data_IF_097009839062
#
_entry.id   IF_097009839062
#
_cell.length_a   1.000
_cell.length_b   1.000
_cell.length_c   1.000
_cell.angle_alpha   90.00
_cell.angle_beta   90.00
_cell.angle_gamma   90.00
#
_symmetry.space_group_name_H-M   'P 1'
#
loop_
_entity.id
_entity.type
_entity.pdbx_description
1 polymer ?
#
# COMPACT_ATOMS: atom_id res chain seq x y z
N UNK A 1 -0.62 22.79 -2.43
CA UNK A 1 -0.72 22.27 -1.28
C UNK A 1 -0.46 20.84 -1.07
N UNK A 2 1.07 20.95 -0.07
CA UNK A 2 1.68 19.93 0.15
C UNK A 2 1.00 18.74 1.11
N UNK A 3 0.41 17.54 1.30
CA UNK A 3 0.10 16.63 2.22
C UNK A 3 -0.78 15.68 2.64
N UNK A 4 -1.90 16.44 1.63
CA UNK A 4 -3.35 16.01 2.22
C UNK A 4 -4.16 15.12 1.07
N UNK A 5 -5.16 14.74 1.42
CA UNK A 5 -6.11 14.27 0.84
C UNK A 5 -7.26 14.59 0.66
N UNK A 6 -7.97 14.78 -0.82
CA UNK A 6 -8.98 15.85 -0.98
C UNK A 6 -10.22 15.04 -1.03
N UNK A 7 -11.63 15.51 -0.33
CA UNK A 7 -12.42 14.99 -0.34
C UNK A 7 -13.21 15.11 -1.57
N UNK A 8 -14.54 14.86 -1.74
CA UNK A 8 -15.30 14.88 -2.78
C UNK A 8 -16.18 16.31 -3.05
N UNK A 9 -16.00 16.62 -1.20
CA UNK A 9 -16.75 18.02 -1.25
C UNK A 9 -15.73 18.85 -0.87
N UNK A 10 -14.74 19.08 -1.53
CA UNK A 10 -13.55 19.78 -1.47
C UNK A 10 -14.16 21.30 -2.02
N UNK A 11 -14.02 22.09 -1.44
CA UNK A 11 -14.63 23.36 -1.54
C UNK A 11 -12.89 24.45 -1.97
N UNK A 12 -11.90 24.28 -2.31
CA UNK A 12 -10.55 24.69 -2.61
C UNK A 12 -9.59 25.13 -1.26
N UNK A 13 -10.01 25.24 -0.47
CA UNK A 13 -9.68 25.98 0.33
C UNK A 13 -9.76 24.98 1.92
N UNK A 14 -10.45 24.24 2.06
CA UNK A 14 -10.38 24.11 4.13
C UNK A 14 -10.77 22.46 4.54
N UNK A 15 -11.44 22.14 3.40
CA UNK A 15 -12.09 20.81 3.63
C UNK A 15 -11.34 19.80 3.18
N UNK A 16 -9.95 19.50 3.88
CA UNK A 16 -8.89 18.26 3.44
C UNK A 16 -8.69 17.42 4.84
N UNK A 17 -8.34 16.14 4.23
CA UNK A 17 -7.03 14.89 5.43
C UNK A 17 -6.11 15.63 5.14
N UNK A 18 -5.56 16.08 6.45
CA UNK A 18 -4.53 15.87 5.86
C UNK A 18 -3.44 14.36 6.29
N UNK A 19 -2.34 14.56 5.56
CA UNK A 19 -1.75 13.04 5.76
C UNK A 19 -1.45 13.27 7.12
N UNK A 20 -0.88 13.91 7.86
CA UNK A 20 -0.32 13.69 9.56
C UNK A 20 -1.56 13.25 10.23
N UNK A 21 -2.51 13.86 9.93
CA UNK A 21 -3.92 13.46 11.21
C UNK A 21 -4.04 12.08 10.68
N UNK A 22 -3.92 11.18 9.53
CA UNK A 22 -4.30 9.79 9.05
C UNK A 22 -2.35 9.07 9.87
N UNK A 23 -1.55 9.42 9.73
CA UNK A 23 -0.07 9.20 10.38
C UNK A 23 -0.17 9.04 11.46
N UNK A 24 -0.92 9.71 12.62
CA UNK A 24 -1.15 9.97 13.85
C UNK A 24 -2.44 9.28 14.42
N UNK A 25 -3.28 9.15 13.71
CA UNK A 25 -4.46 7.80 13.46
C UNK A 25 -4.03 6.44 14.00
N UNK A 26 -2.74 6.40 12.61
CA UNK A 26 -2.14 5.02 12.59
C UNK A 26 -1.27 4.67 13.90
N UNK A 27 -0.57 6.01 14.11
CA UNK A 27 0.59 5.43 15.21
C UNK A 27 -0.09 5.27 17.10
N UNK A 28 -1.66 6.02 16.84
CA UNK A 28 -2.38 5.51 17.96
C UNK A 28 -2.63 4.40 17.89
N UNK A 29 -3.10 3.37 16.70
CA UNK A 29 -3.58 2.35 16.33
C UNK A 29 -2.63 0.83 16.86
N UNK A 30 -3.42 0.39 17.54
CA UNK A 30 -2.40 -0.96 18.24
C UNK A 30 -2.07 -2.48 17.77
N UNK A 31 -2.56 -2.56 16.50
CA UNK A 31 -2.67 -3.29 15.35
C UNK A 31 -1.02 -3.66 14.78
N UNK A 32 -0.50 -4.44 15.39
CA UNK A 32 0.99 -5.17 15.29
C UNK A 32 1.53 -4.85 13.69
N UNK A 33 0.45 -5.38 12.53
CA UNK A 33 0.98 -5.19 11.52
C UNK A 33 0.00 -4.03 10.81
N UNK A 34 0.52 -2.97 9.80
CA UNK A 34 -0.62 -1.93 9.11
C UNK A 34 -0.05 -1.65 7.75
N UNK A 35 -0.98 -1.72 7.11
CA UNK A 35 -1.01 -2.06 5.67
C UNK A 35 -1.57 -0.37 5.09
N UNK A 36 -1.50 0.24 4.51
CA UNK A 36 -1.71 1.41 3.88
C UNK A 36 -1.26 1.48 2.63
N UNK A 37 -2.49 1.55 1.51
CA UNK A 37 -2.46 1.40 0.28
C UNK A 37 -2.68 2.84 -0.10
N UNK A 38 -2.27 3.41 -0.74
CA UNK A 38 -3.06 5.09 -1.29
C UNK A 38 -2.92 5.17 -2.62
N UNK A 39 -4.12 5.18 -3.92
CA UNK A 39 -4.26 5.65 -4.99
C UNK A 39 -4.51 6.83 -5.30
N UNK A 40 -3.71 7.95 -4.79
CA UNK A 40 -4.02 9.52 -5.51
C UNK A 40 -2.82 10.44 -5.84
N UNK A 41 -2.90 10.98 -6.70
CA UNK A 41 -1.91 11.66 -7.83
C UNK A 41 -1.09 12.78 -6.36
N UNK A 42 0.15 12.44 -6.25
CA UNK A 42 1.31 13.23 -5.32
C UNK A 42 0.82 12.75 -4.16
N UNK A 43 0.71 11.32 -4.34
CA UNK A 43 0.86 10.48 -2.46
C UNK A 43 2.10 10.20 -1.61
N UNK A 44 2.80 9.98 -2.59
CA UNK A 44 4.55 10.16 -1.98
C UNK A 44 4.73 10.99 -1.08
N UNK A 45 4.15 12.08 -1.12
CA UNK A 45 4.27 12.96 0.02
C UNK A 45 4.25 12.90 1.82
N UNK A 46 3.64 11.78 1.68
CA UNK A 46 2.79 11.08 2.92
C UNK A 46 3.24 10.54 3.70
N UNK A 47 4.83 10.33 3.87
CA UNK A 47 5.94 9.72 4.42
C UNK A 47 6.98 10.90 5.67
N UNK A 48 6.05 10.39 7.31
CA UNK A 48 6.64 10.79 8.31
C UNK A 48 7.30 9.51 8.70
N UNK A 49 8.56 9.84 9.56
CA UNK A 49 9.47 8.72 10.00
C UNK A 49 8.87 8.74 11.78
N UNK A 50 8.52 7.54 12.18
CA UNK A 50 8.76 6.99 13.50
C UNK A 50 8.86 6.28 13.80
N UNK A 51 9.16 4.73 14.54
CA UNK A 51 9.38 4.08 14.93
C UNK A 51 8.89 3.82 16.17
N UNK A 52 7.67 2.51 16.52
CA UNK A 52 6.64 2.18 17.52
C UNK A 52 6.79 1.41 18.14
N UNK A 53 7.02 1.24 19.30
CA UNK A 53 6.82 0.11 19.69
C UNK A 53 6.08 -1.01 20.24
N UNK A 54 5.75 -1.73 19.69
CA UNK A 54 4.42 -2.65 19.54
C UNK A 54 3.83 -3.39 20.90
N UNK A 55 2.94 -2.92 20.98
CA UNK A 55 1.75 -3.81 22.12
C UNK A 55 1.12 -5.15 21.68
N UNK A 56 1.97 -6.36 22.69
CA UNK A 56 1.51 -7.61 22.23
C UNK A 56 -0.02 -8.36 22.81
N UNK A 57 -0.74 -8.47 21.64
CA UNK A 57 -1.95 -9.41 21.89
C UNK A 57 -2.63 -10.65 20.83
N UNK A 58 -2.20 -11.58 21.23
CA UNK A 58 -2.17 -12.47 20.50
C UNK A 58 -3.70 -12.94 20.58
N UNK A 59 -4.56 -12.82 19.32
CA UNK A 59 -5.60 -13.63 18.77
C UNK A 59 -5.66 -15.10 18.72
N UNK A 60 -6.31 -15.53 19.39
CA UNK A 60 -6.23 -16.88 19.00
C UNK A 60 -7.74 -17.32 18.81
N UNK A 61 -7.89 -17.86 16.76
CA UNK A 61 -8.49 -18.20 16.43
C UNK A 61 -9.18 -17.47 14.56
N UNK A 62 -7.55 -16.86 14.20
CA UNK A 62 -7.32 -16.41 12.75
C UNK A 62 -6.42 -17.22 12.36
N UNK A 63 -6.88 -17.63 10.88
CA UNK A 63 -6.60 -18.96 9.99
C UNK A 63 -5.44 -18.25 9.15
N UNK A 64 -4.82 -19.03 8.63
CA UNK A 64 -2.97 -19.02 7.68
C UNK A 64 -2.65 -17.36 7.98
N UNK A 65 -3.23 -17.01 7.45
CA UNK A 65 -2.56 -15.19 7.34
C UNK A 65 -2.60 -14.56 8.54
N UNK A 66 -3.45 -14.48 9.78
CA UNK A 66 -2.99 -14.47 10.90
C UNK A 66 -1.92 -15.09 11.66
N UNK A 67 -1.55 -16.65 11.49
CA UNK A 67 -0.56 -17.12 11.91
C UNK A 67 0.47 -16.69 11.32
N UNK A 68 0.98 -16.77 10.02
CA UNK A 68 2.09 -15.87 9.41
C UNK A 68 2.31 -14.18 9.58
N UNK A 69 1.00 -13.46 10.18
CA UNK A 69 1.16 -12.28 10.72
C UNK A 69 1.73 -12.39 11.93
N UNK A 70 1.51 -13.07 12.35
CA UNK A 70 2.13 -13.62 14.09
C UNK A 70 3.77 -13.68 14.09
N UNK A 71 4.53 -14.45 12.82
CA UNK A 71 5.43 -14.60 13.14
C UNK A 71 6.49 -12.94 12.61
N UNK A 72 6.08 -12.07 12.19
CA UNK A 72 6.58 -11.09 11.51
C UNK A 72 7.16 -10.16 12.69
N UNK A 73 7.94 -9.23 12.36
CA UNK A 73 8.20 -8.02 12.79
C UNK A 73 7.24 -7.03 12.90
N UNK A 74 6.27 -6.24 14.06
CA UNK A 74 5.37 -5.38 13.56
C UNK A 74 5.77 -4.36 12.81
N UNK A 75 4.81 -3.52 12.20
CA UNK A 75 5.21 -2.23 12.09
C UNK A 75 4.17 -1.54 10.36
N UNK A 76 4.45 -0.51 9.98
CA UNK A 76 3.44 0.01 9.06
C UNK A 76 4.21 -0.30 8.02
N UNK A 77 3.37 -0.41 6.77
CA UNK A 77 4.16 -0.27 5.48
C UNK A 77 3.01 0.70 4.83
N UNK A 78 3.66 1.52 3.46
CA UNK A 78 2.89 2.62 3.12
C UNK A 78 3.71 2.37 1.67
N UNK A 79 2.08 1.51 0.69
CA UNK A 79 1.96 1.13 -0.91
C UNK A 79 1.64 2.21 -1.70
N UNK A 80 2.25 3.22 -2.36
CA UNK A 80 1.84 4.82 -2.67
C UNK A 80 1.88 4.01 -4.38
N UNK A 81 0.62 5.04 -4.88
CA UNK A 81 0.90 4.62 -6.32
C UNK A 81 1.78 5.37 -7.37
N UNK A 82 2.06 6.78 -6.88
CA UNK A 82 2.76 7.23 -7.62
C UNK A 82 4.11 8.25 -6.80
N UNK A 83 5.31 8.77 -7.13
CA UNK A 83 5.65 10.02 -6.57
C UNK A 83 5.42 11.01 -6.64
N UNK A 84 5.41 11.56 -5.50
CA UNK A 84 4.92 13.71 -5.01
C UNK A 84 5.08 14.24 -6.09
N UNK A 85 5.59 14.20 -7.47
CA UNK A 85 5.70 14.91 -8.54
C UNK A 85 5.11 14.06 -9.52
N UNK A 86 4.08 13.22 -10.14
CA UNK A 86 3.96 12.18 -10.89
C UNK A 86 2.78 11.86 -10.60
N UNK A 87 1.79 11.85 -11.59
CA UNK A 87 0.36 11.48 -11.71
C UNK A 87 0.08 9.86 -11.64
N UNK A 88 -1.54 9.34 -10.69
CA UNK A 88 -1.77 7.87 -11.14
C UNK A 88 -2.61 8.36 -12.08
N UNK A 89 -2.14 6.96 -12.84
CA UNK A 89 -2.60 7.19 -14.56
C UNK A 89 -4.18 6.17 -14.18
N UNK A 90 -5.23 6.40 -14.90
CA UNK A 90 -6.41 6.25 -14.81
C UNK A 90 -6.52 5.56 -16.25
N UNK A 91 -7.11 4.62 -17.20
CA UNK A 91 -7.78 4.24 -18.05
C UNK A 91 -8.88 3.80 -18.26
N UNK A 92 -9.55 3.94 -19.30
CA UNK A 92 -10.90 3.64 -19.10
C UNK A 92 -11.07 2.23 -19.64
N UNK A 93 -10.40 1.30 -20.37
CA UNK A 93 -10.14 0.05 -20.95
C UNK A 93 -9.74 -0.65 -19.56
N UNK A 94 -9.25 -0.39 -18.27
CA UNK A 94 -8.89 -1.12 -17.42
C UNK A 94 -9.89 -0.86 -16.47
N UNK A 95 -10.79 -0.09 -16.59
CA UNK A 95 -11.84 0.41 -15.43
C UNK A 95 -11.44 0.72 -13.98
N UNK A 96 -10.46 0.89 -13.59
CA UNK A 96 -9.26 0.88 -12.50
C UNK A 96 -8.07 1.87 -12.71
N UNK A 97 -7.49 2.13 -11.60
CA UNK A 97 -6.30 2.90 -12.33
C UNK A 97 -5.27 1.82 -12.32
N UNK A 98 -4.31 2.39 -13.12
CA UNK A 98 -3.00 1.18 -13.81
C UNK A 98 -2.72 0.40 -12.48
N UNK A 99 -2.56 1.18 -11.29
CA UNK A 99 -1.88 0.92 -10.03
C UNK A 99 -3.17 -0.17 -9.40
N UNK A 100 -4.35 0.56 -9.10
CA UNK A 100 -5.09 -0.45 -8.31
C UNK A 100 -5.49 -2.07 -9.19
N UNK A 101 -5.45 -1.93 -10.86
CA UNK A 101 -5.44 -2.93 -11.42
C UNK A 101 -4.05 -4.22 -11.03
N UNK A 102 -3.08 -3.48 -11.19
CA UNK A 102 -1.65 -4.29 -10.85
C UNK A 102 -1.73 -5.16 -9.03
N UNK A 103 -2.30 -4.48 -8.34
CA UNK A 103 -2.46 -4.58 -7.08
C UNK A 103 -3.47 -5.81 -6.67
N UNK A 104 -4.65 -5.54 -7.43
CA UNK A 104 -5.99 -7.07 -7.47
C UNK A 104 -5.06 -8.11 -8.16
N UNK A 105 -4.74 -7.92 -9.05
CA UNK A 105 -3.57 -9.35 -10.01
C UNK A 105 -2.61 -9.71 -8.84
N UNK A 106 -1.54 -8.77 -8.03
CA UNK A 106 -0.89 -9.20 -7.20
C UNK A 106 -1.28 -9.71 -6.59
N UNK A 107 -2.82 -9.79 -5.52
CA UNK A 107 -3.09 -10.03 -4.33
C UNK A 107 -3.87 -11.45 -5.04
N UNK A 108 -4.53 -11.14 -5.88
CA UNK A 108 -4.70 -13.11 -6.90
C UNK A 108 -3.71 -13.94 -6.98
N UNK A 109 -2.59 -13.57 -6.97
CA UNK A 109 -1.32 -14.60 -6.64
C UNK A 109 -0.87 -14.67 -8.12
N UNK A 110 -0.98 -13.68 -8.92
CA UNK A 110 0.24 -12.97 -9.46
C UNK A 110 1.64 -12.62 -9.14
N UNK A 111 1.49 -12.10 -8.02
CA UNK A 111 2.72 -11.87 -7.32
C UNK A 111 3.44 -12.96 -6.46
N UNK A 112 2.86 -13.87 -6.28
CA UNK A 112 3.58 -15.44 -5.64
C UNK A 112 4.62 -15.87 -5.80
N UNK A 113 5.85 -15.24 -6.30
CA UNK A 113 7.00 -15.37 -6.98
C UNK A 113 7.41 -16.83 -6.53
N UNK A 114 7.31 -17.34 -4.93
CA UNK A 114 7.87 -18.39 -4.36
C UNK A 114 7.43 -19.63 -4.84
N UNK A 115 5.88 -19.35 -5.22
CA UNK A 115 4.59 -20.80 -4.96
C UNK A 115 4.49 -20.83 -3.91
N UNK A 116 4.94 -20.17 -2.47
CA UNK A 116 3.97 -21.15 -1.34
C UNK A 116 2.89 -20.55 -0.73
N UNK A 117 1.80 -20.07 -1.60
CA UNK A 117 0.42 -19.38 -1.60
C UNK A 117 0.22 -18.19 -0.67
N UNK A 118 1.30 -17.92 -0.12
CA UNK A 118 1.27 -16.53 0.73
C UNK A 118 1.85 -15.50 -0.37
N UNK A 119 1.09 -14.42 -0.38
CA UNK A 119 2.00 -13.39 -1.30
C UNK A 119 2.31 -12.43 -0.06
N UNK A 120 3.45 -11.87 -0.19
CA UNK A 120 4.43 -11.11 1.12
C UNK A 120 3.87 -9.15 0.78
N UNK A 121 4.47 -8.40 1.80
CA UNK A 121 4.32 -6.96 0.82
C UNK A 121 5.48 -6.56 -0.42
N UNK A 122 6.63 -7.34 0.07
CA UNK A 122 7.58 -7.72 -1.12
C UNK A 122 7.24 -7.88 -2.11
N UNK A 123 6.73 -9.10 -2.26
CA UNK A 123 6.33 -9.72 -2.97
C UNK A 123 5.62 -8.99 -4.00
N UNK A 124 4.17 -8.25 -3.48
CA UNK A 124 3.13 -7.54 -4.34
C UNK A 124 3.95 -6.41 -4.42
N UNK A 125 4.60 -5.28 -3.79
CA UNK A 125 5.52 -4.39 -4.45
C UNK A 125 6.73 -5.09 -5.85
N UNK A 126 7.28 -5.91 -5.53
CA UNK A 126 7.97 -6.45 -7.03
C UNK A 126 6.95 -6.37 -8.22
N UNK A 127 5.86 -7.03 -7.96
CA UNK A 127 5.18 -7.52 -8.90
C UNK A 127 4.33 -6.07 -9.89
N UNK A 128 4.02 -5.24 -8.43
CA UNK A 128 2.98 -3.61 -9.23
C UNK A 128 4.28 -2.55 -9.60
N UNK A 129 5.50 -2.53 -8.93
CA UNK A 129 6.17 -1.60 -9.28
C UNK A 129 6.55 -1.80 -10.83
N UNK A 130 6.96 -3.38 -10.87
CA UNK A 130 7.32 -3.49 -12.79
C UNK A 130 6.25 -3.80 -13.77
N UNK A 131 4.59 -3.68 -13.60
CA UNK A 131 3.81 -3.70 -14.06
C UNK A 131 3.42 -2.79 -14.20
N UNK A 132 3.66 -1.64 -13.50
CA UNK A 132 2.66 -0.06 -13.42
C UNK A 132 3.93 0.62 -14.35
N UNK A 133 5.17 0.47 -13.76
CA UNK A 133 5.92 1.18 -14.52
C UNK A 133 6.53 0.68 -16.18
N UNK A 134 5.96 -0.61 -16.54
CA UNK A 134 6.11 -1.34 -18.11
C UNK A 134 4.46 -0.35 -18.81
N UNK A 135 3.57 -0.29 -17.76
CA UNK A 135 2.25 -0.05 -18.53
C UNK A 135 2.58 1.60 -18.82
N UNK A 136 2.60 2.31 -17.73
CA UNK A 136 2.51 3.71 -17.83
C UNK A 136 4.00 3.99 -18.64
N UNK A 137 5.02 3.70 -19.59
CA UNK A 137 5.80 3.25 -20.50
C UNK A 137 4.88 3.40 -21.45
N UNK A 138 4.17 2.15 -21.99
CA UNK A 138 3.60 1.94 -23.00
C UNK A 138 2.48 2.84 -23.46
N UNK A 139 2.33 3.62 -22.57
CA UNK A 139 1.61 5.18 -22.88
C UNK A 139 1.99 6.18 -22.94
N UNK A 140 3.42 6.18 -23.31
CA UNK A 140 4.56 7.11 -23.21
C UNK A 140 4.56 8.07 -21.98
N UNK A 141 4.10 7.66 -20.58
CA UNK A 141 3.80 7.91 -19.45
C UNK A 141 4.50 7.49 -18.32
N UNK A 142 4.84 8.30 -17.36
CA UNK A 142 5.74 7.94 -16.54
C UNK A 142 4.88 7.74 -14.99
N UNK A 143 5.04 6.38 -14.20
CA UNK A 143 4.35 6.42 -13.10
C UNK A 143 5.44 5.26 -11.83
N UNK A 144 5.72 5.54 -11.07
CA UNK A 144 6.64 4.92 -10.28
C UNK A 144 5.69 4.68 -8.84
N UNK A 145 5.42 3.54 -8.75
CA UNK A 145 4.54 3.07 -7.39
C UNK A 145 6.17 3.12 -6.59
N UNK A 146 5.61 3.60 -4.95
CA UNK A 146 6.43 3.24 -3.96
C UNK A 146 5.92 2.34 -2.48
N UNK A 147 6.78 1.83 -2.18
CA UNK A 147 7.02 1.39 -0.75
C UNK A 147 7.58 1.86 0.25
N UNK A 148 7.32 2.16 1.68
CA UNK A 148 8.26 3.07 2.54
C UNK A 148 7.33 2.51 3.90
N UNK A 149 7.80 3.24 4.79
CA UNK A 149 7.83 2.56 6.19
C UNK A 149 8.82 1.66 7.03
N UNK A 150 8.25 1.86 8.09
CA UNK A 150 9.14 0.23 9.05
C UNK A 150 8.20 -0.88 9.06
N UNK A 151 8.31 -1.93 8.43
CA UNK A 151 7.68 -2.77 8.87
C UNK A 151 8.57 -4.47 7.58
N UNK A 152 7.97 -5.72 8.34
CA UNK A 152 8.30 -6.87 7.85
C UNK A 152 8.18 -6.80 6.54
N UNK A 153 9.63 -6.85 5.29
CA UNK A 153 9.34 -7.10 4.12
C UNK A 153 8.35 -8.42 3.84
N UNK A 154 8.52 -9.72 4.62
CA UNK A 154 7.95 -10.74 4.63
C UNK A 154 6.80 -10.64 5.14
N UNK A 155 6.14 -9.69 5.85
CA UNK A 155 4.62 -9.06 6.24
C UNK A 155 3.89 -10.00 5.03
N UNK A 156 2.85 -10.88 5.55
CA UNK A 156 1.55 -11.21 4.38
C UNK A 156 0.45 -10.54 4.40
N UNK A 157 0.16 -10.57 3.25
CA UNK A 157 -1.05 -9.48 2.46
C UNK A 157 -2.17 -10.46 1.64
N UNK A 158 -1.75 -11.82 1.38
CA UNK A 158 -2.92 -12.42 0.72
C UNK A 158 -2.32 -13.71 1.23
N UNK A 159 -3.10 -14.96 0.94
CA UNK A 159 -3.29 -16.43 1.06
C UNK A 159 -4.12 -16.55 -0.59
N UNK A 160 -3.29 -17.44 -1.24
CA UNK A 160 -3.82 -17.80 -2.92
C UNK A 160 -4.22 -18.71 -2.48
N UNK A 161 -5.53 -19.10 -2.54
CA UNK A 161 -6.79 -20.21 -2.83
C UNK A 161 -6.37 -20.32 -4.17
N UNK A 162 -6.31 -22.13 -3.75
CA UNK A 162 -6.72 -22.93 -5.46
C UNK A 162 -8.11 -23.73 -5.52
#
# INVERSE_FOLDING_TARGET
>A
MRGSFLPSDYDGESVTVQHEEVNQILSNCTAKNKLVIADACHSGSYVASKSIESARQALEDGGQLYEELNKTQPGTAYLLSSLADEESLEVSSLQNSVFTYFILRGLKGEANKNNDNIVTIKELFDFVSVNVASYAKSLGKKQTPILKGDFDPEMPVAIVRK
#
